data_IF_614037269960
#
_entry.id   IF_614037269960
#
_cell.length_a   1.000
_cell.length_b   1.000
_cell.length_c   1.000
_cell.angle_alpha   90.00
_cell.angle_beta   90.00
_cell.angle_gamma   90.00
#
_symmetry.space_group_name_H-M   'P 1'
#
loop_
_entity.id
_entity.type
_entity.pdbx_description
1 polymer ?
#
# COMPACT_ATOMS: atom_id res chain seq x y z
N UNK A 1 7.96 30.25 -8.35
CA UNK A 1 6.57 29.91 -8.18
C UNK A 1 5.62 29.80 -6.77
N UNK A 2 4.71 30.59 -6.54
CA UNK A 2 3.55 30.22 -5.44
C UNK A 2 2.35 30.38 -5.76
N UNK A 3 2.03 29.35 -5.40
CA UNK A 3 0.25 29.54 -5.41
C UNK A 3 -0.24 28.74 -4.25
N UNK A 4 -1.72 28.83 -3.85
CA UNK A 4 -2.66 28.52 -2.25
C UNK A 4 -3.14 27.01 -2.96
N UNK A 5 -3.44 26.44 -2.35
CA UNK A 5 -4.21 25.14 -2.25
C UNK A 5 -5.63 25.38 -2.46
N UNK A 6 -6.37 26.64 -1.80
CA UNK A 6 -7.29 27.09 -2.05
C UNK A 6 -7.60 27.68 -3.81
N UNK A 7 -7.22 28.23 -4.15
CA UNK A 7 -7.60 29.01 -5.42
C UNK A 7 -6.63 27.77 -6.50
N UNK A 8 -5.66 27.10 -6.21
CA UNK A 8 -4.97 25.77 -7.19
C UNK A 8 -4.58 26.46 -8.22
N UNK A 9 -4.31 27.89 -8.33
CA UNK A 9 -3.70 28.63 -10.05
C UNK A 9 -2.23 28.54 -10.20
N UNK A 10 -1.90 26.72 -9.97
CA UNK A 10 -0.29 26.96 -10.04
C UNK A 10 0.17 27.14 -11.44
N UNK A 11 -0.87 27.09 -12.64
CA UNK A 11 0.02 27.31 -13.79
C UNK A 11 0.24 26.30 -14.63
N UNK A 12 0.46 25.21 -13.58
CA UNK A 12 1.34 23.84 -14.70
C UNK A 12 0.20 22.85 -14.99
N UNK A 13 0.45 22.67 -16.70
CA UNK A 13 -0.38 21.21 -16.93
C UNK A 13 -1.15 19.98 -16.26
N UNK A 14 -0.24 19.55 -15.01
CA UNK A 14 -0.56 18.80 -13.84
C UNK A 14 -0.99 19.08 -12.52
N UNK A 15 -1.49 19.01 -11.87
CA UNK A 15 -1.28 19.42 -10.34
C UNK A 15 0.28 18.39 -9.28
N UNK A 16 0.40 19.45 -9.21
CA UNK A 16 2.32 19.14 -8.44
C UNK A 16 2.42 18.45 -7.36
N UNK A 17 1.39 18.42 -6.12
CA UNK A 17 0.99 18.17 -5.46
C UNK A 17 1.75 16.44 -5.12
N UNK A 18 1.03 15.32 -5.79
CA UNK A 18 1.75 14.10 -5.96
C UNK A 18 3.20 14.33 -6.35
N UNK A 19 3.66 14.96 -7.12
CA UNK A 19 5.03 15.18 -7.23
C UNK A 19 6.17 15.76 -6.50
N UNK A 20 5.19 16.24 -5.66
CA UNK A 20 6.09 16.94 -4.35
C UNK A 20 6.20 16.03 -2.82
N UNK A 21 5.38 15.42 -2.76
CA UNK A 21 5.50 14.41 -1.88
C UNK A 21 6.21 13.10 -2.31
N UNK A 22 7.27 13.06 -2.67
CA UNK A 22 7.72 11.27 -3.30
C UNK A 22 9.25 11.28 -2.54
N UNK A 23 9.90 9.96 -2.98
CA UNK A 23 9.22 9.25 -3.26
C UNK A 23 7.89 8.53 -2.19
N UNK A 24 6.95 7.86 -2.62
CA UNK A 24 5.99 7.30 -1.45
C UNK A 24 6.09 5.70 -2.00
N UNK A 25 5.99 4.90 -0.42
CA UNK A 25 6.12 3.28 -0.32
C UNK A 25 4.91 3.34 -0.96
N UNK A 26 4.94 2.26 -1.82
CA UNK A 26 2.94 1.26 -1.81
C UNK A 26 2.94 0.37 -0.99
N UNK A 27 1.73 0.40 -0.04
CA UNK A 27 1.10 -0.39 0.21
C UNK A 27 -0.05 -1.58 -0.95
N UNK A 28 0.31 -2.75 -0.79
CA UNK A 28 -0.34 -3.78 -1.70
C UNK A 28 -1.52 -4.21 -1.10
N UNK A 29 -2.32 -4.08 -0.71
CA UNK A 29 -3.26 -4.16 0.66
C UNK A 29 -4.54 -5.36 0.06
N UNK A 30 -4.58 -6.26 0.49
CA UNK A 30 -5.27 -7.52 0.62
C UNK A 30 -6.12 -7.79 1.64
N UNK A 31 -7.31 -7.67 1.33
CA UNK A 31 -8.19 -7.64 2.67
C UNK A 31 -9.37 -9.30 2.06
N UNK A 32 -10.08 -9.31 2.87
CA UNK A 32 -11.22 -10.60 2.78
C UNK A 32 -12.49 -10.03 2.91
N UNK A 33 -13.41 -10.11 2.72
CA UNK A 33 -15.12 -9.88 3.08
C UNK A 33 -15.53 -11.22 3.89
N UNK A 34 -16.37 -11.11 4.58
CA UNK A 34 -17.86 -12.18 5.24
C UNK A 34 -17.78 -13.28 4.91
N UNK A 35 -17.92 -13.13 3.15
CA UNK A 35 -18.09 -14.48 2.71
C UNK A 35 -16.68 -14.97 2.14
N UNK A 36 -15.54 -14.55 2.17
CA UNK A 36 -14.43 -15.07 2.07
C UNK A 36 -13.97 -14.68 0.39
N UNK A 37 -14.42 -13.69 -0.02
CA UNK A 37 -14.23 -12.99 -1.48
C UNK A 37 -12.97 -12.13 -1.15
N UNK A 38 -11.98 -12.28 -1.87
CA UNK A 38 -10.08 -12.08 -1.55
C UNK A 38 -10.67 -10.30 -2.64
N UNK A 39 -9.55 -9.21 -1.65
CA UNK A 39 -9.85 -7.85 -3.33
C UNK A 39 -7.93 -7.45 -2.47
N UNK A 40 -7.27 -7.01 -3.50
CA UNK A 40 -5.99 -7.00 -3.77
C UNK A 40 -5.97 -5.16 -4.40
N UNK A 41 -5.11 -4.71 -3.91
CA UNK A 41 -5.34 -3.18 -4.52
C UNK A 41 -4.06 -2.36 -4.05
N UNK A 42 -3.48 -1.49 -4.81
CA UNK A 42 -2.22 -1.13 -4.70
C UNK A 42 -2.60 0.59 -3.95
N UNK A 43 -1.65 1.09 -2.49
CA UNK A 43 -1.88 2.34 -2.33
C UNK A 43 -0.84 3.21 -2.51
N UNK A 44 -0.36 4.26 -2.77
CA UNK A 44 0.82 5.43 -2.22
C UNK A 44 0.35 6.36 -1.03
N UNK A 45 -0.35 6.43 -0.67
CA UNK A 45 -0.63 7.25 0.36
C UNK A 45 -0.47 6.32 1.52
N UNK A 46 0.88 6.03 2.09
CA UNK A 46 0.99 4.68 2.58
C UNK A 46 2.35 5.09 3.45
N UNK A 47 2.79 5.13 4.92
CA UNK A 47 3.14 5.00 5.56
C UNK A 47 3.18 4.03 7.04
N UNK A 48 4.61 3.99 7.33
CA UNK A 48 5.02 3.86 8.76
C UNK A 48 4.75 5.05 9.57
N UNK A 49 4.06 4.74 11.08
CA UNK A 49 3.48 5.71 11.62
C UNK A 49 4.50 5.48 13.06
N UNK A 50 4.51 4.53 13.38
CA UNK A 50 5.07 4.27 14.77
C UNK A 50 6.00 2.86 14.92
N UNK A 51 7.24 2.45 15.12
CA UNK A 51 8.33 1.50 15.52
C UNK A 51 7.40 0.35 16.65
N UNK A 52 7.06 1.24 17.84
CA UNK A 52 7.03 0.17 18.81
C UNK A 52 5.54 0.85 20.08
N UNK A 53 4.28 -0.27 19.81
CA UNK A 53 4.15 -1.16 18.67
C UNK A 53 4.54 -0.82 17.44
N UNK A 54 4.35 -1.49 16.63
CA UNK A 54 4.43 -0.84 14.70
C UNK A 54 3.28 -0.88 14.53
N UNK A 55 3.15 0.28 14.02
CA UNK A 55 1.89 0.59 13.24
C UNK A 55 2.07 1.56 11.96
N UNK A 56 1.26 1.02 10.98
CA UNK A 56 1.22 1.55 9.75
C UNK A 56 -0.16 2.41 9.37
N UNK A 57 -0.20 3.43 8.45
CA UNK A 57 -0.91 4.12 7.68
C UNK A 57 -1.44 3.99 6.46
N UNK A 58 -2.59 4.24 5.81
CA UNK A 58 -3.24 4.33 4.53
C UNK A 58 -3.96 4.90 4.50
N UNK A 59 -4.45 6.32 3.17
CA UNK A 59 -5.26 6.51 2.42
C UNK A 59 -5.82 6.03 1.92
N UNK A 60 -7.00 5.48 1.74
CA UNK A 60 -8.30 5.42 0.98
C UNK A 60 -9.16 6.53 0.19
N UNK A 61 -9.16 6.51 -0.75
CA UNK A 61 -9.87 7.90 -1.36
C UNK A 61 -11.57 6.99 -1.46
N UNK A 62 -12.71 7.80 -1.75
CA UNK A 62 -13.93 7.89 -1.85
C UNK A 62 -14.61 6.74 -2.27
N UNK A 63 -14.41 6.36 -3.31
CA UNK A 63 -15.16 5.17 -4.21
C UNK A 63 -14.43 4.44 -5.33
N UNK A 64 -14.59 3.71 -6.01
CA UNK A 64 -14.22 3.47 -7.42
C UNK A 64 -14.57 4.49 -8.27
N UNK A 65 -13.42 4.82 -9.08
CA UNK A 65 -13.73 5.94 -10.70
C UNK A 65 -14.86 5.29 -11.13
N UNK A 66 -15.85 6.14 -11.26
CA UNK A 66 -16.94 6.21 -12.43
C UNK A 66 -18.16 5.17 -11.63
N UNK A 67 -18.13 4.77 -10.39
CA UNK A 67 -18.91 3.96 -9.98
C UNK A 67 -19.04 4.36 -8.13
N UNK A 68 -20.32 4.74 -7.61
CA UNK A 68 -20.74 4.94 -6.41
C UNK A 68 -20.66 3.81 -5.45
N UNK A 69 -19.66 3.20 -5.32
CA UNK A 69 -19.31 2.13 -4.70
C UNK A 69 -17.78 2.25 -3.64
N UNK A 70 -18.36 2.27 -2.55
CA UNK A 70 -16.99 2.21 -1.72
C UNK A 70 -15.66 1.38 -2.33
N UNK A 71 -14.53 1.51 -1.87
CA UNK A 71 -13.67 0.26 -2.11
C UNK A 71 -13.63 -0.35 -1.75
N UNK A 72 -13.69 -1.55 -1.96
CA UNK A 72 -13.67 -3.07 -1.36
C UNK A 72 -12.62 -3.35 -0.32
N UNK A 73 -11.40 -2.82 -0.20
CA UNK A 73 -10.38 -2.76 0.67
C UNK A 73 -11.14 -2.34 2.01
N UNK A 74 -11.50 -1.12 1.63
CA UNK A 74 -11.94 -0.25 3.14
C UNK A 74 -13.40 -0.78 3.77
N UNK A 75 -14.11 -1.43 2.48
CA UNK A 75 -15.36 -1.73 3.43
C UNK A 75 -15.16 -3.75 3.88
N UNK A 76 -14.29 -4.23 3.03
CA UNK A 76 -13.66 -5.75 3.96
C UNK A 76 -13.00 -5.11 5.53
N UNK A 77 -12.18 -3.98 5.05
CA UNK A 77 -11.31 -3.81 6.63
C UNK A 77 -12.54 -3.35 7.41
N UNK A 78 -13.50 -2.61 7.26
CA UNK A 78 -14.47 -2.56 8.30
C UNK A 78 -15.26 -3.60 8.45
N UNK A 79 -15.69 -4.19 7.86
CA UNK A 79 -16.37 -5.13 7.78
C UNK A 79 -15.17 -6.79 9.42
N UNK A 80 -14.48 -6.94 8.47
CA UNK A 80 -13.54 -8.14 9.29
C UNK A 80 -12.49 -7.55 10.27
N UNK A 81 -12.10 -5.83 9.95
CA UNK A 81 -11.20 -5.46 11.32
C UNK A 81 -9.81 -6.21 11.28
N UNK A 82 -9.32 -6.42 9.83
CA UNK A 82 -8.22 -6.84 9.56
C UNK A 82 -7.59 -6.69 7.72
N UNK A 83 -6.53 -6.93 7.71
CA UNK A 83 -6.08 -6.70 6.54
C UNK A 83 -4.18 -7.46 6.47
N UNK A 84 -3.41 -7.27 5.07
CA UNK A 84 -2.44 -7.75 4.86
C UNK A 84 -1.93 -6.24 4.07
N UNK A 85 -0.80 -5.88 4.44
CA UNK A 85 0.27 -5.66 3.30
C UNK A 85 1.51 -6.00 2.75
N UNK A 86 1.50 -6.33 1.55
CA UNK A 86 2.60 -6.43 0.75
C UNK A 86 3.22 -5.63 0.47
N UNK A 87 4.53 -5.68 0.58
CA UNK A 87 5.46 -4.64 -0.10
C UNK A 87 6.01 -4.92 -1.55
N UNK A 88 5.87 -4.14 -2.82
CA UNK A 88 5.98 -4.05 -3.98
C UNK A 88 7.35 -4.67 -4.42
N UNK A 89 8.21 -5.55 -4.90
CA UNK A 89 9.44 -5.29 -5.99
C UNK A 89 9.71 -5.06 -7.00
N UNK A 90 10.55 -4.41 -7.65
CA UNK A 90 10.64 -4.41 -9.09
C UNK A 90 10.20 -5.61 -10.33
N UNK A 91 10.24 -6.77 -9.35
CA UNK A 91 9.71 -7.80 -10.48
C UNK A 91 8.45 -8.41 -10.27
N UNK A 92 7.60 -7.35 -9.17
CA UNK A 92 5.87 -7.44 -9.09
C UNK A 92 5.27 -5.74 -9.54
N UNK A 93 6.28 -5.40 -10.08
CA UNK A 93 5.63 -3.61 -10.63
C UNK A 93 4.27 -3.95 -11.55
N UNK A 94 4.39 -5.11 -12.53
CA UNK A 94 3.48 -5.24 -13.39
C UNK A 94 2.21 -5.81 -12.87
N UNK A 95 2.55 -6.86 -12.47
CA UNK A 95 1.10 -7.50 -11.52
C UNK A 95 0.72 -6.99 -10.35
N UNK A 96 1.20 -5.93 -9.67
CA UNK A 96 0.79 -4.57 -9.02
C UNK A 96 -0.09 -3.55 -9.70
N UNK A 97 0.66 -3.20 -10.67
CA UNK A 97 -0.08 -2.54 -12.31
C UNK A 97 -1.39 -3.13 -12.60
N UNK A 98 -1.62 -4.38 -12.39
CA UNK A 98 -2.87 -5.15 -13.32
C UNK A 98 -3.54 -4.92 -11.98
N UNK A 99 -3.17 -5.11 -10.93
CA UNK A 99 -4.32 -5.23 -9.50
C UNK A 99 -4.76 -3.58 -9.07
N UNK A 100 -4.39 -2.49 -10.06
CA UNK A 100 -5.02 -1.46 -9.33
C UNK A 100 -6.13 -1.18 -10.47
N UNK A 101 -6.53 -2.06 -11.65
CA UNK A 101 -7.63 -2.07 -12.58
C UNK A 101 -8.81 -1.55 -11.42
N UNK A 102 -9.78 -1.33 -12.20
CA UNK A 102 -11.39 -0.82 -11.56
C UNK A 102 -11.77 -2.44 -12.10
N UNK A 103 -12.27 -3.05 -10.67
CA UNK A 103 -12.54 -4.42 -11.05
C UNK A 103 -14.21 -4.68 -10.27
N UNK A 104 -14.81 -5.09 -11.01
CA UNK A 104 -16.31 -5.60 -10.33
C UNK A 104 -15.86 -6.58 -8.84
N UNK A 105 -16.27 -5.95 -8.00
CA UNK A 105 -16.54 -6.85 -6.34
C UNK A 105 -16.16 -8.58 -6.45
N UNK A 106 -17.10 -9.07 -7.40
CA UNK A 106 -17.02 -10.27 -8.07
C UNK A 106 -15.57 -10.76 -8.62
N UNK A 107 -14.95 -10.20 -9.03
CA UNK A 107 -13.49 -10.28 -9.44
C UNK A 107 -12.54 -10.54 -8.79
N UNK A 108 -11.32 -11.25 -8.73
CA UNK A 108 -10.70 -11.75 -7.68
C UNK A 108 -9.20 -11.12 -8.59
N UNK A 109 -8.57 -9.94 -7.84
CA UNK A 109 -7.42 -9.67 -8.46
C UNK A 109 -6.48 -10.25 -8.49
N UNK A 110 -5.88 -11.63 -7.80
CA UNK A 110 -4.67 -12.33 -7.71
C UNK A 110 -4.92 -13.25 -8.81
N UNK A 111 -6.05 -13.64 -8.70
CA UNK A 111 -6.12 -14.22 -10.41
C UNK A 111 -5.96 -13.86 -11.57
N UNK A 112 -6.64 -12.41 -11.87
CA UNK A 112 -6.41 -11.79 -13.06
C UNK A 112 -4.57 -11.37 -13.20
N UNK A 113 -3.96 -10.94 -12.16
CA UNK A 113 -2.90 -10.61 -11.86
C UNK A 113 -1.83 -12.47 -11.85
N UNK A 114 -2.29 -13.16 -12.22
CA UNK A 114 -1.56 -14.54 -11.69
C UNK A 114 -0.68 -14.02 -10.57
N UNK A 115 -1.11 -13.91 -9.40
CA UNK A 115 -0.39 -14.27 -7.81
C UNK A 115 -1.36 -15.53 -7.34
N UNK A 116 -0.49 -15.51 -6.07
CA UNK A 116 -0.78 -16.60 -5.29
C UNK A 116 -1.10 -15.93 -4.04
N UNK A 117 -1.83 -16.65 -3.53
CA UNK A 117 -2.17 -16.26 -2.12
C UNK A 117 -1.73 -17.18 -0.70
N UNK A 118 -1.10 -16.81 0.24
CA UNK A 118 -0.75 -17.28 1.36
C UNK A 118 -1.55 -16.87 2.42
N UNK A 119 -2.22 -17.54 3.59
CA UNK A 119 -2.82 -17.07 4.32
C UNK A 119 -2.07 -16.60 5.83
N UNK A 120 -2.99 -15.58 5.94
CA UNK A 120 -2.30 -15.08 7.52
C UNK A 120 -2.20 -16.05 8.68
N UNK A 121 -1.59 -15.84 9.39
CA UNK A 121 -1.44 -16.30 11.32
C UNK A 121 -2.09 -15.63 11.74
N UNK A 122 -2.22 -14.22 12.11
CA UNK A 122 -2.76 -13.24 13.24
C UNK A 122 -4.13 -12.71 13.11
N UNK A 123 -4.46 -12.67 11.37
CA UNK A 123 -5.56 -12.35 10.81
C UNK A 123 -5.89 -13.10 9.60
N UNK A 124 -7.18 -12.87 8.90
CA UNK A 124 -7.97 -13.79 7.87
C UNK A 124 -7.65 -13.31 6.73
N UNK A 125 -7.09 -12.21 6.70
CA UNK A 125 -6.89 -11.45 5.03
C UNK A 125 -5.61 -11.83 4.74
N UNK A 126 -5.65 -12.43 3.61
CA UNK A 126 -4.20 -13.04 2.53
C UNK A 126 -3.48 -12.60 2.64
N UNK A 127 -2.17 -12.80 1.89
CA UNK A 127 -0.69 -12.09 1.78
C UNK A 127 -0.19 -12.48 0.20
N UNK A 128 0.24 -11.09 -0.25
CA UNK A 128 0.98 -12.13 -1.57
C UNK A 128 2.14 -13.07 -1.57
N UNK A 129 1.98 -13.95 -1.92
CA UNK A 129 3.07 -14.99 -1.78
C UNK A 129 4.45 -15.03 -2.38
N UNK A 130 4.29 -14.31 -3.52
CA UNK A 130 5.51 -13.61 -3.90
C UNK A 130 6.16 -12.88 -3.65
N UNK A 131 5.38 -11.85 -2.85
CA UNK A 131 6.54 -10.39 -2.11
C UNK A 131 7.21 -10.80 -1.00
N UNK A 132 8.13 -10.10 -1.21
CA UNK A 132 9.56 -10.34 -0.48
C UNK A 132 9.16 -10.20 1.21
N UNK A 133 8.26 -9.12 1.28
CA UNK A 133 8.17 -8.80 2.93
C UNK A 133 6.12 -8.68 2.86
N UNK A 134 5.66 -9.12 3.74
CA UNK A 134 4.24 -9.35 4.00
C UNK A 134 4.32 -8.12 5.97
N UNK A 135 2.65 -7.76 6.22
CA UNK A 135 2.62 -7.58 7.01
C UNK A 135 1.12 -7.85 7.62
N UNK A 136 1.11 -8.50 8.09
CA UNK A 136 -0.30 -8.39 9.08
C UNK A 136 -0.98 -7.65 9.97
N UNK A 137 -1.82 -6.90 9.99
CA UNK A 137 -2.39 -5.87 10.30
C UNK A 137 -3.71 -6.21 10.91
N UNK A 138 -4.15 -5.69 12.42
CA UNK A 138 -5.49 -5.38 12.88
C UNK A 138 -5.53 -3.88 12.40
N UNK A 139 -7.06 -3.85 12.16
CA UNK A 139 -7.50 -2.68 12.40
C UNK A 139 -7.57 -1.66 13.38
N UNK A 140 -6.83 -0.46 13.31
CA UNK A 140 -6.46 0.31 15.32
C UNK A 140 -8.06 1.09 14.86
N UNK A 141 -7.99 2.14 13.20
CA UNK A 141 -8.71 2.85 13.48
C UNK A 141 -8.75 3.29 12.18
N UNK A 142 -9.88 4.64 11.48
CA UNK A 142 -10.17 5.07 10.37
C UNK A 142 -10.28 6.50 10.96
N UNK A 143 -9.63 7.37 10.24
CA UNK A 143 -9.85 8.86 10.59
C UNK A 143 -10.22 9.16 9.34
N UNK A 144 -11.79 9.94 9.26
CA UNK A 144 -12.14 10.75 8.52
C UNK A 144 -11.25 12.20 7.91
N UNK A 145 -10.72 12.49 6.72
CA UNK A 145 -9.98 13.59 6.20
C UNK A 145 -10.87 14.53 5.64
N UNK A 146 -10.73 16.03 5.89
CA UNK A 146 -11.45 16.99 5.27
C UNK A 146 -11.88 16.42 3.70
N UNK A 147 -12.85 16.79 3.32
CA UNK A 147 -13.54 15.59 2.14
C UNK A 147 -13.67 14.48 2.32
N UNK A 148 -13.86 13.20 1.44
CA UNK A 148 -13.81 12.16 1.44
C UNK A 148 -13.59 10.90 1.53
N UNK A 149 -11.89 11.29 1.82
CA UNK A 149 -11.32 10.44 2.00
C UNK A 149 -11.16 9.89 3.26
N UNK A 150 -10.37 8.72 4.25
CA UNK A 150 -10.57 7.95 4.96
C UNK A 150 -8.68 7.55 4.89
N UNK A 151 -8.28 7.96 6.50
CA UNK A 151 -6.84 7.38 6.23
C UNK A 151 -7.13 6.11 7.55
N UNK A 152 -6.68 4.63 7.15
CA UNK A 152 -6.74 3.72 7.65
C UNK A 152 -5.07 3.34 8.41
N UNK A 153 -5.47 3.41 9.76
CA UNK A 153 -4.20 3.04 10.60
C UNK A 153 -4.66 1.70 11.40
N UNK A 154 -3.62 0.67 11.00
CA UNK A 154 -3.42 -0.73 11.37
C UNK A 154 -2.23 -1.13 12.41
N UNK A 155 -2.26 -2.16 13.30
CA UNK A 155 -1.48 -2.40 14.36
C UNK A 155 -1.28 -3.77 13.20
N UNK A 156 0.39 -3.57 13.28
CA UNK A 156 1.14 -4.46 12.77
C UNK A 156 1.21 -6.03 13.68
N UNK A 157 0.39 -6.94 13.29
CA UNK A 157 0.30 -8.16 14.28
C UNK A 157 1.64 -9.08 14.19
N UNK A 158 1.96 -9.20 12.65
CA UNK A 158 3.26 -10.51 11.90
C UNK A 158 3.74 -9.54 11.35
N UNK A 159 5.31 -10.52 10.91
CA UNK A 159 5.88 -9.53 9.72
C UNK A 159 6.00 -10.96 9.25
N UNK A 160 6.02 -11.07 8.12
CA UNK A 160 6.62 -12.32 6.68
C UNK A 160 7.51 -11.44 6.01
N UNK A 161 8.94 -11.99 6.20
CA UNK A 161 9.92 -11.94 5.21
C UNK A 161 10.63 -13.33 4.60
N UNK A 162 10.98 -12.83 3.77
CA UNK A 162 11.70 -14.14 2.51
C UNK A 162 13.28 -14.20 3.21
N UNK A 163 13.53 -15.02 3.26
CA UNK A 163 15.42 -15.33 3.93
C UNK A 163 16.23 -15.22 2.85
N UNK A 164 15.90 -15.32 2.10
CA UNK A 164 17.19 -15.06 0.53
C UNK A 164 17.22 -12.83 0.43
N UNK A 165 16.07 -12.49 1.29
CA UNK A 165 16.42 -10.54 1.49
C UNK A 165 17.36 -10.19 3.00
N UNK A 166 17.65 -11.22 3.88
CA UNK A 166 18.22 -11.49 5.19
C UNK A 166 19.53 -11.56 4.64
N UNK A 167 20.19 -10.56 4.93
CA UNK A 167 21.74 -10.38 4.55
C UNK A 167 22.77 -9.74 5.86
N UNK A 168 23.62 -10.64 6.08
CA UNK A 168 24.00 -10.51 7.39
C UNK A 168 23.35 -10.12 9.27
N UNK A 169 22.20 -10.78 8.94
CA UNK A 169 20.84 -10.35 9.91
C UNK A 169 19.95 -8.68 9.71
N UNK A 170 20.44 -8.31 8.44
CA UNK A 170 19.71 -6.94 8.59
C UNK A 170 19.29 -7.18 6.76
N UNK A 171 18.00 -7.05 6.89
CA UNK A 171 16.84 -7.03 5.51
C UNK A 171 17.76 -5.78 4.82
N UNK A 172 17.76 -6.37 3.68
CA UNK A 172 18.89 -5.64 2.72
C UNK A 172 17.93 -5.04 1.33
N UNK A 173 16.86 -4.35 1.21
CA UNK A 173 16.09 -3.49 0.65
C UNK A 173 16.47 -3.55 -1.10
N UNK A 174 18.37 -3.68 -1.50
CA UNK A 174 18.32 -3.30 -2.63
C UNK A 174 18.44 -4.85 -3.08
N UNK A 175 18.40 -6.22 -3.01
CA UNK A 175 17.85 -7.32 -3.32
C UNK A 175 16.73 -7.36 -3.72
N UNK A 176 15.52 -6.64 -3.31
CA UNK A 176 13.92 -7.14 -3.35
C UNK A 176 13.53 -5.94 -4.31
N UNK A 177 14.40 -4.56 -4.00
CA UNK A 177 14.70 -3.24 -5.12
C UNK A 177 12.92 -2.92 -4.58
N UNK A 178 12.34 -2.45 -3.51
CA UNK A 178 10.95 -1.99 -3.78
C UNK A 178 10.67 -0.65 -4.77
N UNK A 179 9.70 -0.88 -5.29
CA UNK A 179 9.55 0.14 -6.26
C UNK A 179 8.57 0.98 -5.52
N UNK A 180 8.52 2.45 -5.86
CA UNK A 180 7.82 3.66 -5.09
C UNK A 180 7.00 4.65 -6.05
N UNK A 181 5.90 5.26 -5.33
CA UNK A 181 5.10 6.33 -6.48
C UNK A 181 5.56 7.36 -6.31
N UNK A 182 5.79 7.88 -7.46
CA UNK A 182 6.48 9.64 -7.46
C UNK A 182 5.07 10.17 -8.39
N UNK A 183 5.40 11.19 -8.49
CA UNK A 183 3.91 11.78 -9.51
C UNK A 183 3.20 11.37 -10.37
N UNK A 184 2.54 11.68 -11.11
CA UNK A 184 1.80 11.52 -12.61
C UNK A 184 1.94 9.98 -12.47
N UNK A 185 2.68 9.53 -13.70
CA UNK A 185 2.42 7.82 -13.64
C UNK A 185 3.95 7.21 -13.47
N UNK A 186 4.39 8.51 -12.81
CA UNK A 186 6.23 7.54 -12.72
C UNK A 186 6.15 6.92 -11.25
N UNK A 187 6.92 6.32 -11.70
CA UNK A 187 7.40 5.33 -10.53
C UNK A 187 9.17 5.02 -10.48
N UNK A 188 9.17 4.64 -9.29
CA UNK A 188 10.94 4.45 -8.71
C UNK A 188 11.56 3.71 -8.32
N UNK A 189 12.45 2.52 -8.75
CA UNK A 189 12.77 1.37 -8.43
C UNK A 189 14.51 1.80 -7.33
N UNK A 190 13.96 1.77 -5.69
CA UNK A 190 15.00 1.90 -5.28
C UNK A 190 16.18 0.25 -5.10
N UNK A 191 17.22 1.07 -5.40
CA UNK A 191 18.52 0.18 -6.11
C UNK A 191 19.74 0.19 -5.78
N UNK A 192 20.15 1.77 -4.67
CA UNK A 192 20.89 2.28 -4.00
C UNK A 192 20.59 2.40 -2.59
N UNK A 193 21.58 2.56 -1.41
CA UNK A 193 21.78 3.03 -0.39
C UNK A 193 22.54 3.66 -0.19
N UNK A 194 22.52 4.69 0.86
CA UNK A 194 24.09 5.56 1.41
C UNK A 194 24.03 5.66 3.02
N UNK A 195 24.68 5.82 3.47
CA UNK A 195 24.55 5.69 5.31
C UNK A 195 24.82 7.24 5.29
N UNK A 196 23.59 7.65 6.23
CA UNK A 196 24.42 9.07 6.94
C UNK A 196 24.31 8.64 8.27
N UNK A 197 25.58 9.37 9.23
CA UNK A 197 25.21 9.52 10.69
C UNK A 197 24.35 10.43 11.16
N UNK A 198 23.82 9.95 12.16
CA UNK A 198 23.07 11.38 13.27
C UNK A 198 24.31 12.59 13.81
N UNK A 199 24.51 13.68 13.31
CA UNK A 199 25.49 14.25 14.45
C UNK A 199 25.31 14.31 15.73
N UNK A 200 26.42 14.45 16.41
CA UNK A 200 26.56 14.05 18.40
C UNK A 200 26.11 15.53 18.47
#
# INVERSE_FOLDING_TARGET
MFYTTEVNDHGLKYNPFKAIVAPRPIAWISTIDNEGRTNLAPYSFFNGMQDSPPIIGFGSGPSKVGIDEPKDSLSNIKATGNFCVSIVSEALKNQMNISSGHFPHSENEYEIAGLTQSKGVTVSAPFVTEAPVSLECKLHDIITLPGTSKWVIGLVTAVHIKDEFIINGKLDITKYRPIARLGYKDYATISQVYELDRPK
#
